data_IF_181378171014
#
_entry.id   IF_181378171014
#
_cell.length_a   1.000
_cell.length_b   1.000
_cell.length_c   1.000
_cell.angle_alpha   90.00
_cell.angle_beta   90.00
_cell.angle_gamma   90.00
#
_symmetry.space_group_name_H-M   'P 1'
#
loop_
_entity.id
_entity.type
_entity.pdbx_description
1 polymer ?
#
# COMPACT_ATOMS: atom_id res chain seq x y z
N UNK A 1 -29.51 -84.49 -10.89
CA UNK A 1 -28.90 -83.49 -11.27
C UNK A 1 -29.01 -81.84 -11.26
N UNK A 2 -30.31 -81.58 -11.67
CA UNK A 2 -31.11 -80.54 -11.40
C UNK A 2 -30.70 -79.66 -9.98
N UNK A 3 -31.72 -80.76 -8.96
CA UNK A 3 -31.52 -80.07 -7.77
C UNK A 3 -29.64 -79.95 -7.56
N UNK A 4 -28.97 -80.91 -7.57
CA UNK A 4 -27.54 -80.58 -6.96
C UNK A 4 -26.44 -79.02 -7.85
N UNK A 5 -27.69 -78.75 -8.95
CA UNK A 5 -27.02 -77.64 -9.81
C UNK A 5 -27.44 -76.25 -9.15
N UNK A 6 -28.92 -76.48 -8.45
CA UNK A 6 -28.84 -75.47 -7.79
C UNK A 6 -28.81 -75.32 -6.35
N UNK A 7 -28.13 -76.41 -5.71
CA UNK A 7 -27.77 -76.42 -4.35
C UNK A 7 -26.40 -75.79 -4.62
N UNK A 8 -25.31 -75.94 -6.00
CA UNK A 8 -24.18 -75.22 -6.27
C UNK A 8 -24.57 -73.84 -6.47
N UNK A 9 -25.05 -73.57 -7.24
CA UNK A 9 -25.43 -71.85 -7.64
C UNK A 9 -26.02 -71.03 -5.92
N UNK A 10 -26.88 -71.64 -5.49
CA UNK A 10 -27.05 -71.39 -4.13
C UNK A 10 -26.30 -70.78 -3.08
N UNK A 11 -25.40 -71.74 -3.09
CA UNK A 11 -24.01 -72.20 -2.53
C UNK A 11 -22.50 -70.48 -3.06
N UNK A 12 -23.03 -70.51 -4.19
CA UNK A 12 -22.09 -69.77 -4.88
C UNK A 12 -22.42 -68.02 -4.82
N UNK A 13 -23.92 -68.05 -5.10
CA UNK A 13 -24.45 -66.24 -4.41
C UNK A 13 -24.64 -66.13 -3.02
N UNK A 14 -24.57 -67.13 -2.27
CA UNK A 14 -24.37 -66.85 -0.45
C UNK A 14 -23.33 -66.72 -0.53
N UNK A 15 -22.40 -67.39 -1.20
CA UNK A 15 -20.59 -66.92 -0.81
C UNK A 15 -19.98 -65.56 -1.53
N UNK A 16 -20.74 -65.02 -2.26
CA UNK A 16 -20.33 -64.08 -3.43
C UNK A 16 -21.04 -62.70 -2.11
N UNK A 17 -22.32 -63.15 -2.07
CA UNK A 17 -22.93 -61.90 -0.87
C UNK A 17 -22.14 -61.81 0.53
N UNK A 18 -21.80 -62.80 0.81
CA UNK A 18 -20.62 -62.70 1.89
C UNK A 18 -19.41 -61.94 1.67
N UNK A 19 -18.90 -62.59 0.24
CA UNK A 19 -17.77 -61.44 0.15
C UNK A 19 -18.05 -60.16 -0.21
N UNK A 20 -18.75 -60.21 -0.85
CA UNK A 20 -19.73 -58.35 -1.38
C UNK A 20 -19.68 -57.50 0.35
N UNK A 21 -20.15 -58.32 1.28
CA UNK A 21 -20.16 -57.96 2.70
C UNK A 21 -19.00 -57.45 3.38
N UNK A 22 -18.02 -58.65 3.59
CA UNK A 22 -17.14 -58.47 4.14
C UNK A 22 -16.40 -57.34 3.27
N UNK A 23 -15.98 -56.91 1.92
CA UNK A 23 -15.91 -56.22 1.36
C UNK A 23 -16.38 -54.64 1.39
N UNK A 24 -17.39 -54.59 1.62
CA UNK A 24 -18.31 -53.51 1.92
C UNK A 24 -17.63 -52.78 3.34
N UNK A 25 -17.67 -53.74 4.66
CA UNK A 25 -16.88 -53.57 5.69
C UNK A 25 -15.54 -53.02 5.70
N UNK A 26 -14.67 -53.42 4.89
CA UNK A 26 -13.37 -53.34 4.78
C UNK A 26 -13.42 -51.71 3.98
N UNK A 27 -14.17 -51.61 2.84
CA UNK A 27 -14.00 -49.78 2.65
C UNK A 27 -14.40 -48.71 3.81
N UNK A 28 -15.24 -49.52 4.57
CA UNK A 28 -16.03 -48.47 5.37
C UNK A 28 -14.74 -48.31 7.13
N UNK A 29 -13.90 -49.49 6.79
CA UNK A 29 -12.71 -49.50 7.82
C UNK A 29 -11.34 -48.62 7.14
N UNK A 30 -11.36 -48.73 5.51
CA UNK A 30 -10.46 -47.55 5.40
C UNK A 30 -10.85 -45.75 5.02
N UNK A 31 -12.46 -45.75 4.67
CA UNK A 31 -12.49 -44.54 5.02
C UNK A 31 -12.65 -44.16 6.15
N UNK A 32 -13.05 -44.58 7.18
CA UNK A 32 -13.23 -44.55 8.74
C UNK A 32 -11.27 -43.56 8.61
N UNK A 33 -10.58 -44.53 8.35
CA UNK A 33 -9.15 -44.19 8.53
C UNK A 33 -8.66 -42.71 7.17
N UNK A 34 -8.93 -42.70 6.70
CA UNK A 34 -8.70 -41.94 5.38
C UNK A 34 -9.19 -39.90 6.03
N UNK A 35 -10.49 -40.34 6.78
CA UNK A 35 -11.21 -39.60 7.08
C UNK A 35 -10.37 -38.91 8.89
N UNK A 36 -9.56 -39.92 9.25
CA UNK A 36 -8.48 -39.34 10.67
C UNK A 36 -7.40 -38.97 10.21
N UNK A 37 -7.16 -39.17 8.83
CA UNK A 37 -6.04 -39.18 8.45
C UNK A 37 -5.64 -37.54 8.06
N UNK A 38 -6.60 -37.21 7.28
CA UNK A 38 -7.07 -35.73 6.60
C UNK A 38 -7.67 -34.94 7.13
N UNK A 39 -8.43 -35.26 8.46
CA UNK A 39 -7.87 -34.47 10.04
C UNK A 39 -6.76 -33.97 10.59
N UNK A 40 -6.05 -34.98 10.91
CA UNK A 40 -4.71 -35.15 11.10
C UNK A 40 -4.23 -34.31 10.45
N UNK A 41 -3.61 -34.51 9.24
CA UNK A 41 -2.90 -33.43 7.86
C UNK A 41 -3.53 -32.20 7.69
N UNK A 42 -4.82 -31.74 8.09
CA UNK A 42 -5.66 -30.41 7.99
C UNK A 42 -4.87 -29.64 9.59
N UNK A 43 -4.81 -30.13 10.79
CA UNK A 43 -4.79 -29.53 11.83
C UNK A 43 -3.12 -29.49 11.47
N UNK A 44 -2.30 -30.57 11.03
CA UNK A 44 -0.66 -30.00 10.79
C UNK A 44 -0.32 -29.10 10.00
N UNK A 45 -1.15 -29.13 9.05
CA UNK A 45 -1.19 -28.05 7.95
C UNK A 45 -1.38 -26.47 8.65
N UNK A 46 -2.58 -26.29 9.99
CA UNK A 46 -3.05 -25.63 10.24
C UNK A 46 -1.81 -25.08 11.15
N UNK A 47 -1.22 -25.90 11.89
CA UNK A 47 -0.21 -25.59 12.85
C UNK A 47 1.12 -24.98 12.22
N UNK A 48 1.59 -25.46 10.73
CA UNK A 48 2.80 -24.91 10.01
C UNK A 48 2.53 -24.04 9.50
N UNK A 49 1.32 -23.54 9.00
CA UNK A 49 0.71 -21.95 8.38
C UNK A 49 1.15 -20.77 9.64
N UNK A 50 0.22 -21.04 10.74
CA UNK A 50 0.62 -20.53 12.05
C UNK A 50 2.20 -20.22 12.98
N UNK A 51 2.79 -21.16 12.54
CA UNK A 51 4.38 -20.97 12.76
C UNK A 51 5.20 -20.39 11.89
N UNK A 52 4.68 -20.71 10.14
CA UNK A 52 5.27 -19.66 9.62
C UNK A 52 4.80 -18.28 9.36
N UNK A 53 3.12 -17.93 9.56
CA UNK A 53 3.08 -16.39 9.88
C UNK A 53 3.52 -16.03 11.27
N UNK A 54 4.13 -16.41 12.41
CA UNK A 54 4.71 -15.89 13.55
C UNK A 54 6.20 -15.52 13.23
N UNK A 55 6.97 -16.87 12.47
CA UNK A 55 8.36 -16.60 11.79
C UNK A 55 8.46 -15.53 10.81
N UNK A 56 7.72 -15.12 10.08
CA UNK A 56 7.39 -13.99 8.82
C UNK A 56 7.08 -12.52 9.72
N UNK A 57 6.14 -12.92 11.06
CA UNK A 57 6.00 -11.24 11.70
C UNK A 57 7.22 -11.18 12.51
N UNK A 58 7.65 -11.82 13.21
CA UNK A 58 9.49 -11.41 13.40
C UNK A 58 10.07 -11.29 12.52
N UNK A 59 9.96 -11.96 11.46
CA UNK A 59 11.57 -11.33 10.67
C UNK A 59 10.71 -9.75 9.63
N UNK A 60 9.65 -9.72 9.43
CA UNK A 60 9.21 -8.06 9.12
C UNK A 60 9.41 -6.96 10.53
N UNK A 61 9.56 -7.40 11.62
CA UNK A 61 9.69 -6.83 12.56
C UNK A 61 11.27 -6.40 12.65
N UNK A 62 12.31 -7.52 12.80
CA UNK A 62 13.04 -7.42 12.73
C UNK A 62 13.89 -6.34 10.94
N UNK A 63 13.56 -6.48 10.31
CA UNK A 63 13.81 -5.73 9.06
C UNK A 63 13.68 -4.42 9.24
N UNK A 64 12.19 -4.08 9.90
CA UNK A 64 11.90 -2.93 10.12
C UNK A 64 12.77 -1.86 10.94
N UNK A 65 13.09 -2.63 12.40
CA UNK A 65 14.19 -2.51 13.03
C UNK A 65 15.60 -1.94 12.45
N UNK A 66 15.57 -3.04 11.25
CA UNK A 66 17.48 -2.81 10.79
C UNK A 66 17.56 -1.38 9.63
N UNK A 67 16.03 -1.36 9.40
CA UNK A 67 15.39 0.17 8.48
C UNK A 67 15.60 1.08 9.21
N UNK A 68 14.96 1.21 10.62
CA UNK A 68 14.85 2.34 11.54
C UNK A 68 16.56 2.44 11.87
N UNK A 69 17.07 1.86 12.49
CA UNK A 69 18.41 1.92 12.71
C UNK A 69 19.35 2.82 11.79
N UNK A 70 19.09 1.91 10.18
CA UNK A 70 19.85 2.63 9.57
C UNK A 70 19.85 4.19 9.24
N UNK A 71 18.52 4.40 9.31
CA UNK A 71 18.26 5.74 8.82
C UNK A 71 18.22 6.68 9.61
N UNK A 72 18.30 6.49 11.14
CA UNK A 72 19.05 6.75 12.25
C UNK A 72 20.32 7.53 11.87
N UNK A 73 21.46 6.46 11.88
CA UNK A 73 22.57 6.33 11.73
C UNK A 73 23.16 7.54 10.41
N UNK A 74 22.23 7.10 9.00
CA UNK A 74 22.60 8.29 8.18
C UNK A 74 22.04 9.59 8.35
N UNK A 75 21.27 9.35 9.40
CA UNK A 75 20.31 11.60 9.84
C UNK A 75 21.76 12.12 10.62
N UNK A 76 22.24 11.00 11.62
CA UNK A 76 23.19 11.56 12.45
C UNK A 76 24.74 12.39 11.54
N UNK A 77 25.21 10.96 10.47
CA UNK A 77 25.84 11.25 9.62
C UNK A 77 25.57 12.25 8.59
N UNK A 78 24.44 12.84 8.24
CA UNK A 78 23.99 13.67 7.70
C UNK A 78 23.77 14.95 8.45
N UNK A 79 23.57 15.18 9.66
CA UNK A 79 23.85 16.01 10.59
C UNK A 79 25.10 17.12 10.80
N UNK A 80 25.66 15.75 11.29
CA UNK A 80 27.66 15.67 10.99
C UNK A 80 28.12 16.68 10.00
N UNK A 81 27.60 16.28 9.02
CA UNK A 81 28.40 16.51 7.62
C UNK A 81 27.91 17.75 7.63
N UNK A 82 26.88 18.47 7.45
CA UNK A 82 25.56 20.09 7.87
C UNK A 82 26.71 21.22 9.02
N UNK A 83 26.92 20.16 10.12
CA UNK A 83 27.83 20.71 11.46
C UNK A 83 29.21 21.18 10.97
N UNK A 84 30.00 20.24 10.19
CA UNK A 84 31.32 20.35 9.44
C UNK A 84 31.47 21.26 8.64
N UNK A 85 30.25 21.69 7.63
CA UNK A 85 29.87 23.13 7.02
C UNK A 85 29.99 23.57 7.53
N UNK A 86 29.21 24.17 8.10
CA UNK A 86 28.75 25.59 9.01
C UNK A 86 29.83 26.25 10.00
N UNK A 87 30.56 24.99 10.41
CA UNK A 87 32.30 25.18 10.84
C UNK A 87 33.12 25.67 9.54
N UNK A 88 33.48 24.92 8.75
CA UNK A 88 34.00 25.79 7.35
C UNK A 88 33.80 27.11 7.30
N UNK A 89 31.89 27.25 6.85
CA UNK A 89 31.86 28.52 6.44
C UNK A 89 32.31 29.80 7.70
N UNK A 90 31.97 29.33 8.79
CA UNK A 90 32.68 30.58 10.28
C UNK A 90 33.99 30.76 9.72
N UNK A 91 34.60 29.56 9.92
CA UNK A 91 36.26 29.95 9.67
C UNK A 91 36.25 30.59 8.62
N UNK A 92 36.17 30.17 7.52
CA UNK A 92 36.58 31.24 6.46
C UNK A 92 35.48 32.31 6.48
N UNK A 93 34.86 32.82 7.19
CA UNK A 93 34.65 34.21 7.50
C UNK A 93 35.29 35.13 8.44
N UNK A 94 36.08 34.49 9.63
CA UNK A 94 36.37 35.06 10.75
C UNK A 94 38.05 35.16 9.43
N UNK A 95 38.71 34.56 9.11
CA UNK A 95 39.52 34.18 8.42
C UNK A 95 39.52 36.06 7.55
N UNK A 96 38.92 36.40 6.83
CA UNK A 96 38.31 37.28 6.49
C UNK A 96 38.61 38.57 6.84
N UNK A 97 37.79 38.09 8.01
CA UNK A 97 37.70 39.23 8.92
C UNK A 97 38.93 39.84 9.65
N UNK A 98 39.54 38.47 9.43
CA UNK A 98 41.05 38.66 10.58
C UNK A 98 42.33 39.67 9.28
N UNK A 99 41.51 39.00 7.68
CA UNK A 99 42.64 39.66 7.28
C UNK A 99 42.76 41.63 7.10
N UNK A 100 40.92 41.64 6.69
CA UNK A 100 40.87 43.32 6.77
C UNK A 100 41.24 43.68 8.13
N UNK A 101 40.77 43.11 8.95
CA UNK A 101 41.43 44.19 10.72
C UNK A 101 42.80 44.06 10.13
N UNK A 102 43.90 43.07 9.58
CA UNK A 102 45.15 43.77 9.62
C UNK A 102 45.36 44.37 9.02
N UNK A 103 44.99 44.49 7.34
CA UNK A 103 44.54 45.43 6.09
C UNK A 103 44.77 46.87 6.95
N UNK A 104 43.64 47.18 7.53
CA UNK A 104 42.84 48.31 8.05
C UNK A 104 43.91 49.01 9.27
N UNK A 105 44.77 48.05 9.96
CA UNK A 105 45.68 48.16 11.28
C UNK A 105 46.86 48.84 10.21
N UNK A 106 47.53 48.11 9.23
CA UNK A 106 48.41 48.47 8.43
C UNK A 106 48.01 49.93 7.81
N UNK A 107 46.64 50.03 7.18
CA UNK A 107 46.45 51.66 6.85
C UNK A 107 46.55 52.43 8.18
N UNK A 108 45.93 52.50 9.00
CA UNK A 108 46.19 53.42 9.63
C UNK A 108 47.34 54.06 10.78
N UNK A 109 48.32 52.83 10.55
CA UNK A 109 49.85 53.02 10.85
C UNK A 109 50.60 53.67 10.05
N UNK A 110 50.09 53.61 8.12
CA UNK A 110 50.48 54.64 7.71
C UNK A 110 49.94 55.54 7.69
N UNK A 111 49.01 55.84 7.90
CA UNK A 111 47.86 57.28 8.26
C UNK A 111 48.73 58.05 9.33
N UNK A 112 48.89 57.32 10.45
CA UNK A 112 49.94 58.06 11.22
C UNK A 112 51.26 58.49 11.33
N UNK A 113 52.03 57.78 10.55
CA UNK A 113 53.18 58.06 10.25
C UNK A 113 53.34 59.36 9.62
N UNK A 114 52.72 59.77 8.67
CA UNK A 114 52.62 60.42 7.08
C UNK A 114 52.39 62.52 8.05
N UNK A 115 53.31 63.01 7.77
CA UNK A 115 53.21 64.78 8.50
C UNK A 115 52.79 65.63 7.68
N UNK A 116 52.71 65.18 6.31
CA UNK A 116 52.27 65.79 5.32
C UNK A 116 51.03 66.02 5.16
N UNK A 117 50.16 67.56 5.16
CA UNK A 117 48.73 67.68 5.19
C UNK A 117 47.84 67.06 4.10
N UNK A 118 48.56 67.46 2.81
CA UNK A 118 48.13 67.24 1.59
C UNK A 118 47.94 65.65 1.48
N UNK A 119 49.15 65.16 1.83
CA UNK A 119 49.35 63.67 1.39
C UNK A 119 48.28 62.60 2.56
N UNK A 120 48.12 62.85 3.72
CA UNK A 120 47.06 62.97 4.82
C UNK A 120 46.07 62.80 4.37
N UNK A 121 45.26 63.89 3.62
CA UNK A 121 44.04 64.07 2.97
C UNK A 121 43.75 63.12 1.93
N UNK A 122 44.77 63.00 0.99
CA UNK A 122 45.16 61.73 -0.18
C UNK A 122 44.71 60.45 0.21
N UNK A 123 46.12 59.92 1.41
CA UNK A 123 45.63 58.88 2.21
C UNK A 123 44.27 58.29 2.21
N UNK A 124 43.63 59.41 3.25
CA UNK A 124 42.37 59.73 3.99
C UNK A 124 40.90 59.20 2.93
N UNK A 125 41.06 59.63 1.60
CA UNK A 125 40.47 59.56 0.96
C UNK A 125 40.48 58.03 -0.14
N UNK A 126 41.60 56.96 0.63
CA UNK A 126 41.66 55.66 0.09
C UNK A 126 41.82 54.93 1.31
N UNK A 127 40.36 54.64 1.64
CA UNK A 127 40.16 54.06 3.36
C UNK A 127 39.93 52.51 2.17
N UNK A 128 41.13 50.99 2.97
CA UNK A 128 40.31 50.07 2.58
C UNK A 128 38.85 49.77 2.51
N UNK A 129 38.68 48.91 1.25
CA UNK A 129 36.51 48.25 1.51
C UNK A 129 36.73 47.32 2.08
N UNK A 130 35.66 47.00 2.77
CA UNK A 130 35.43 45.81 3.63
C UNK A 130 35.38 44.61 2.06
N UNK A 131 35.99 43.64 2.12
CA UNK A 131 35.45 42.55 1.37
C UNK A 131 34.22 41.98 1.47
N UNK A 132 33.74 41.50 0.37
CA UNK A 132 32.60 41.30 0.58
C UNK A 132 32.23 39.72 1.05
N UNK A 133 31.45 39.15 1.49
CA UNK A 133 31.45 38.22 2.13
C UNK A 133 30.31 36.99 0.64
N UNK A 134 31.15 35.87 0.80
CA UNK A 134 30.18 34.84 -0.40
C UNK A 134 29.49 34.69 0.22
N UNK A 135 27.89 34.98 -0.97
CA UNK A 135 26.84 34.10 -0.51
C UNK A 135 26.86 32.58 0.20
N UNK A 136 26.32 32.07 0.90
CA UNK A 136 26.81 30.49 1.31
C UNK A 136 25.97 29.87 0.02
N UNK A 137 26.70 28.74 -0.04
CA UNK A 137 26.82 27.76 -0.98
C UNK A 137 25.44 27.11 -0.75
N UNK A 138 24.71 27.09 -0.36
CA UNK A 138 23.38 26.64 0.09
C UNK A 138 23.27 25.42 -0.92
N UNK A 139 23.26 25.63 -2.21
CA UNK A 139 22.80 24.64 -2.66
C UNK A 139 23.36 23.46 -2.85
N UNK A 140 24.41 23.53 -3.14
CA UNK A 140 25.79 22.11 -3.27
C UNK A 140 25.58 21.23 -1.88
N UNK A 141 24.77 21.68 -0.78
CA UNK A 141 24.74 20.82 0.53
C UNK A 141 23.49 20.08 0.36
N UNK A 142 22.64 20.84 0.14
CA UNK A 142 21.61 20.66 -0.17
C UNK A 142 20.80 19.69 -1.18
N UNK A 143 21.48 19.82 -2.04
CA UNK A 143 21.55 18.67 -3.29
C UNK A 143 21.96 17.54 -2.73
N UNK A 144 23.31 17.45 -2.55
CA UNK A 144 24.30 16.35 -1.62
C UNK A 144 22.98 15.30 -0.93
N UNK A 145 22.73 15.97 0.30
CA UNK A 145 21.65 15.27 1.13
C UNK A 145 20.46 14.83 0.41
N UNK A 146 19.65 15.28 -0.82
CA UNK A 146 18.75 15.10 -1.30
C UNK A 146 19.15 13.38 -2.01
N UNK A 147 20.07 13.82 -2.78
CA UNK A 147 20.97 12.73 -3.82
C UNK A 147 21.17 11.36 -2.78
N UNK A 148 21.65 11.24 -1.57
CA UNK A 148 22.21 10.40 -0.37
C UNK A 148 20.39 9.65 -0.25
N UNK A 149 19.38 10.11 -0.30
CA UNK A 149 18.28 9.77 0.17
C UNK A 149 17.45 8.50 -0.52
N UNK A 150 18.42 8.84 -2.11
CA UNK A 150 17.45 8.34 -3.00
C UNK A 150 18.01 6.41 -3.67
N UNK A 151 18.87 6.62 -2.56
CA UNK A 151 19.58 4.94 -2.76
C UNK A 151 19.59 4.08 -1.73
N UNK A 152 18.46 4.25 -0.93
CA UNK A 152 17.58 3.34 -0.36
C UNK A 152 16.93 2.53 -0.99
N UNK A 153 17.10 1.33 -1.27
CA UNK A 153 16.87 0.38 -1.70
C UNK A 153 15.11 0.97 -1.99
N UNK A 154 14.17 1.42 -3.02
CA UNK A 154 12.84 1.61 -2.97
C UNK A 154 12.26 0.13 -3.13
N UNK A 155 12.07 -0.56 -2.11
CA UNK A 155 10.48 -1.75 -2.08
C UNK A 155 9.85 -0.99 -3.19
N UNK A 156 9.93 -1.98 -4.19
CA UNK A 156 8.88 -1.56 -5.26
C UNK A 156 7.72 -0.94 -5.50
N UNK A 157 7.42 0.19 -5.33
CA UNK A 157 6.18 0.75 -5.25
C UNK A 157 5.95 2.05 -5.72
N UNK A 158 6.00 1.66 -7.13
CA UNK A 158 4.93 2.41 -8.21
C UNK A 158 5.55 3.77 -8.28
N UNK A 159 6.39 4.34 -9.06
CA UNK A 159 7.04 5.50 -9.22
C UNK A 159 6.01 6.14 -10.34
N UNK A 160 5.29 6.73 -9.62
CA UNK A 160 4.03 7.33 -10.87
C UNK A 160 4.67 8.91 -10.44
N UNK A 161 5.60 9.51 -11.17
CA UNK A 161 5.99 11.02 -10.95
C UNK A 161 6.17 11.79 -12.66
N UNK A 162 5.01 12.48 -12.67
CA UNK A 162 4.71 13.72 -13.51
C UNK A 162 3.72 14.02 -13.63
N UNK A 163 3.79 15.17 -13.10
CA UNK A 163 2.49 16.54 -13.05
C UNK A 163 3.13 17.43 -12.36
N UNK A 164 3.79 18.77 -13.37
CA UNK A 164 3.70 19.73 -13.13
C UNK A 164 3.11 20.55 -12.43
N UNK A 165 3.46 21.10 -11.30
CA UNK A 165 2.62 22.37 -10.32
C UNK A 165 1.93 24.06 -11.65
N UNK A 166 1.02 24.13 -11.65
CA UNK A 166 0.43 25.53 -11.82
C UNK A 166 0.94 26.57 -10.79
N UNK A 167 1.94 27.87 -11.44
CA UNK A 167 2.21 28.68 -10.32
C UNK A 167 1.12 29.25 -9.71
N UNK A 168 1.08 29.57 -8.02
CA UNK A 168 0.51 30.48 -7.83
C UNK A 168 1.10 31.40 -6.85
N UNK A 169 0.75 32.59 -7.04
CA UNK A 169 1.37 34.04 -6.23
C UNK A 169 1.24 33.94 -4.98
N UNK A 170 2.09 34.52 -4.36
CA UNK A 170 2.37 35.29 -2.61
C UNK A 170 1.17 35.56 -2.10
N UNK A 171 0.79 35.45 -1.21
CA UNK A 171 0.64 36.31 -0.09
C UNK A 171 -0.34 35.73 1.38
N UNK A 172 0.20 34.78 2.03
CA UNK A 172 -0.41 33.97 3.06
C UNK A 172 0.67 33.20 4.26
N UNK A 173 1.96 33.97 3.86
CA UNK A 173 3.33 32.79 4.19
C UNK A 173 3.30 33.04 6.55
N UNK A 174 2.52 33.91 7.07
CA UNK A 174 2.35 34.47 7.99
C UNK A 174 1.82 33.95 8.77
N UNK A 175 0.57 33.28 8.79
CA UNK A 175 -0.23 32.93 9.69
C UNK A 175 -0.11 31.41 9.81
N UNK A 176 0.74 30.46 9.64
CA UNK A 176 1.51 28.99 9.57
C UNK A 176 2.05 28.58 10.52
N UNK A 177 2.87 29.69 10.86
CA UNK A 177 4.36 29.55 11.63
C UNK A 177 3.70 28.95 13.21
N UNK A 178 2.89 29.73 13.57
CA UNK A 178 2.36 29.65 15.15
C UNK A 178 1.52 28.28 15.39
N UNK A 179 1.00 27.75 14.93
CA UNK A 179 0.04 26.88 14.74
C UNK A 179 0.82 25.44 15.04
N UNK A 180 2.38 24.92 14.09
CA UNK A 180 3.23 24.17 14.28
C UNK A 180 3.75 23.77 15.69
N UNK A 181 3.92 25.07 16.27
CA UNK A 181 5.02 24.87 17.63
C UNK A 181 4.15 24.51 18.70
N UNK A 182 2.60 24.65 19.16
CA UNK A 182 2.13 24.26 19.78
C UNK A 182 1.79 22.30 19.70
N UNK A 183 2.02 21.79 18.49
CA UNK A 183 1.83 20.15 17.88
C UNK A 183 3.07 19.36 18.35
N UNK A 184 3.88 19.89 19.12
CA UNK A 184 5.20 19.09 19.48
C UNK A 184 5.34 19.34 20.96
N UNK A 185 4.61 19.76 21.33
CA UNK A 185 5.04 19.10 23.51
C UNK A 185 4.00 18.47 24.02
N UNK A 186 2.95 17.48 23.21
CA UNK A 186 1.79 15.92 23.50
C UNK A 186 2.82 14.40 23.04
N UNK A 187 3.70 14.29 22.54
CA UNK A 187 4.21 13.55 22.21
C UNK A 187 5.46 12.16 22.88
N UNK A 188 5.44 12.68 24.06
CA UNK A 188 6.48 12.19 25.17
C UNK A 188 5.92 11.43 26.18
N UNK A 189 4.43 10.67 25.78
CA UNK A 189 3.64 9.58 26.65
C UNK A 189 3.06 8.27 26.36
N UNK A 190 4.12 7.87 24.96
CA UNK A 190 2.77 6.91 24.36
C UNK A 190 3.46 5.21 24.79
N UNK A 191 4.14 5.32 25.93
CA UNK A 191 4.90 3.44 25.87
C UNK A 191 3.91 2.45 26.74
N UNK A 192 1.95 2.92 26.55
CA UNK A 192 1.73 2.42 27.29
C UNK A 192 -0.19 1.65 26.79
N UNK A 193 0.06 1.58 25.28
CA UNK A 193 -1.05 1.02 24.53
C UNK A 193 -0.46 -1.20 24.02
N UNK A 194 0.46 -1.08 24.04
CA UNK A 194 0.84 -2.29 23.41
C UNK A 194 1.16 -3.72 24.71
N UNK A 195 1.00 -2.86 26.12
CA UNK A 195 0.87 -3.63 27.16
C UNK A 195 -0.25 -4.05 27.68
N UNK A 196 -1.25 -3.28 27.65
CA UNK A 196 -3.04 -3.58 27.69
C UNK A 196 -2.90 -4.80 26.58
N UNK A 197 -2.84 -4.34 25.38
CA UNK A 197 -2.89 -5.79 24.60
C UNK A 197 -2.71 -6.99 24.76
N UNK A 198 -1.45 -7.20 25.34
CA UNK A 198 -0.76 -8.92 26.01
C UNK A 198 -1.07 -9.17 26.98
N UNK A 199 -1.92 -8.22 27.77
CA UNK A 199 -2.58 -8.61 29.12
C UNK A 199 -3.75 -9.53 28.61
N UNK A 200 -4.66 -8.92 27.79
CA UNK A 200 -5.95 -9.27 27.15
C UNK A 200 -5.99 -10.95 26.66
N UNK A 201 -4.58 -11.32 25.63
CA UNK A 201 -4.25 -12.18 25.29
C UNK A 201 -4.17 -13.58 26.25
N UNK A 202 -3.22 -12.99 27.68
CA UNK A 202 -3.00 -13.69 28.27
C UNK A 202 -4.03 -14.48 29.54
N UNK A 203 -5.32 -13.16 29.28
CA UNK A 203 -6.09 -14.02 30.24
C UNK A 203 -7.61 -14.80 29.09
N UNK A 204 -7.36 -14.87 28.03
CA UNK A 204 -8.30 -15.82 27.88
C UNK A 204 -7.51 -17.18 27.19
N UNK A 205 -6.25 -17.12 27.28
CA UNK A 205 -5.38 -18.54 27.54
C UNK A 205 -5.88 -19.66 28.90
N UNK A 206 -5.86 -18.59 29.98
CA UNK A 206 -6.35 -19.29 31.13
C UNK A 206 -7.23 -19.34 31.56
N UNK A 207 -8.47 -18.96 30.76
CA UNK A 207 -9.57 -19.93 31.18
C UNK A 207 -10.28 -20.81 30.07
N UNK A 208 -9.68 -21.88 29.43
CA UNK A 208 -9.73 -22.23 28.25
C UNK A 208 -9.01 -24.07 29.52
N UNK A 209 -8.83 -24.07 30.37
CA UNK A 209 -7.84 -25.39 31.36
C UNK A 209 -8.76 -25.88 32.51
N UNK A 210 -10.24 -25.72 32.53
CA UNK A 210 -10.87 -26.04 33.96
C UNK A 210 -11.98 -26.63 33.26
N UNK A 211 -12.12 -27.60 32.93
CA UNK A 211 -13.36 -28.54 32.65
C UNK A 211 -12.93 -29.55 32.10
N UNK A 212 -11.89 -30.47 33.32
CA UNK A 212 -11.73 -31.70 32.73
C UNK A 212 -12.51 -32.46 34.04
N UNK A 213 -13.50 -33.81 33.89
CA UNK A 213 -13.94 -34.61 34.85
C UNK A 213 -15.33 -34.45 35.33
N UNK A 214 -16.32 -35.02 35.27
CA UNK A 214 -17.92 -34.64 35.50
C UNK A 214 -18.69 -35.75 34.29
N UNK A 215 -18.62 -37.25 34.82
CA UNK A 215 -18.74 -38.18 34.34
C UNK A 215 -21.12 -38.31 34.37
N UNK A 216 -21.66 -37.62 33.65
CA UNK A 216 -23.06 -37.50 34.06
C UNK A 216 -23.58 -38.47 32.64
N UNK A 217 -23.87 -39.75 32.20
CA UNK A 217 -24.82 -40.13 31.25
C UNK A 217 -26.24 -39.38 31.66
N UNK A 218 -26.75 -38.60 30.68
CA UNK A 218 -28.18 -38.24 30.38
C UNK A 218 -28.69 -38.09 28.82
N UNK A 219 -29.18 -38.32 28.52
CA UNK A 219 -30.35 -38.46 27.46
C UNK A 219 -30.39 -37.44 26.81
N UNK A 220 -30.09 -37.06 25.42
CA UNK A 220 -30.93 -36.32 24.07
C UNK A 220 -31.28 -35.01 24.78
N UNK A 221 -30.37 -34.23 24.24
CA UNK A 221 -31.03 -32.67 23.70
C UNK A 221 -30.66 -32.48 22.40
N UNK A 222 -31.82 -32.79 21.92
CA UNK A 222 -32.17 -31.96 20.16
C UNK A 222 -31.68 -30.51 19.82
N UNK A 223 -30.56 -30.89 19.25
CA UNK A 223 -30.41 -29.17 18.70
C UNK A 223 -31.31 -28.77 17.90
N UNK A 224 -31.56 -27.35 18.76
CA UNK A 224 -32.73 -26.30 18.16
C UNK A 224 -32.85 -26.33 17.03
N UNK A 225 -33.77 -26.86 15.89
CA UNK A 225 -34.14 -26.59 14.97
C UNK A 225 -34.92 -25.17 14.48
N UNK A 226 -34.08 -24.30 13.96
CA UNK A 226 -34.19 -22.79 13.97
C UNK A 226 -35.53 -22.76 13.03
N UNK A 227 -36.86 -22.40 13.04
CA UNK A 227 -37.84 -22.38 12.01
C UNK A 227 -36.93 -21.35 10.63
N UNK A 228 -37.64 -21.93 9.74
CA UNK A 228 -37.37 -21.58 8.13
C UNK A 228 -37.33 -20.09 8.31
N UNK A 229 -38.65 -19.49 8.80
CA UNK A 229 -39.11 -18.09 8.86
C UNK A 229 -38.48 -16.95 9.57
N UNK A 230 -37.84 -17.54 10.32
CA UNK A 230 -36.35 -16.35 10.83
C UNK A 230 -35.64 -16.30 9.72
N UNK A 231 -34.77 -17.63 9.08
CA UNK A 231 -34.12 -17.47 8.04
C UNK A 231 -34.58 -16.43 7.09
N UNK A 232 -36.31 -16.66 6.57
CA UNK A 232 -36.59 -15.63 5.50
C UNK A 232 -36.61 -14.48 5.88
N UNK A 233 -36.85 -14.30 7.29
CA UNK A 233 -36.78 -12.79 7.58
C UNK A 233 -35.14 -11.93 7.71
N UNK A 234 -34.21 -12.73 7.43
CA UNK A 234 -32.80 -12.11 7.63
C UNK A 234 -32.47 -11.93 6.61
N UNK A 235 -32.82 -12.67 5.66
CA UNK A 235 -32.43 -12.52 3.87
C UNK A 235 -33.13 -11.71 2.96
N UNK A 236 -34.48 -11.46 3.32
CA UNK A 236 -35.42 -9.74 3.13
C UNK A 236 -34.54 -8.86 3.63
N UNK A 237 -33.74 -8.52 4.67
CA UNK A 237 -33.17 -7.68 4.49
C UNK A 237 -31.48 -7.04 3.90
N UNK A 238 -31.45 -8.27 3.46
CA UNK A 238 -30.02 -8.38 2.28
C UNK A 238 -30.07 -7.66 0.58
N UNK A 239 -31.52 -7.62 0.47
CA UNK A 239 -31.98 -7.28 -0.78
C UNK A 239 -31.87 -5.46 -1.13
N UNK A 240 -30.73 -4.65 -1.30
CA UNK A 240 -30.78 -3.43 -1.72
C UNK A 240 -32.47 -3.42 -2.44
N UNK A 241 -33.42 -2.43 -2.07
CA UNK A 241 -34.24 -2.13 -2.85
C UNK A 241 -33.94 -1.06 -3.24
N UNK A 242 -33.79 -0.88 -4.59
CA UNK A 242 -33.66 0.21 -6.02
C UNK A 242 -34.89 1.11 -5.47
N UNK A 243 -34.76 2.34 -5.40
CA UNK A 243 -35.71 3.48 -5.54
C UNK A 243 -36.28 3.88 -6.93
N UNK A 244 -36.99 3.36 -7.42
CA UNK A 244 -38.07 3.92 -8.39
C UNK A 244 -38.82 4.64 -7.86
N UNK A 245 -38.99 6.01 -8.07
CA UNK A 245 -40.51 6.76 -8.06
C UNK A 245 -40.41 8.16 -7.74
N UNK A 246 -39.65 9.58 -8.47
CA UNK A 246 -40.76 10.56 -8.54
C UNK A 246 -41.39 11.60 -7.13
N UNK A 247 -41.23 12.43 -7.13
CA UNK A 247 -41.79 13.52 -6.22
C UNK A 247 -40.98 14.78 -6.36
N UNK A 248 -41.59 15.75 -6.96
CA UNK A 248 -40.99 17.01 -7.29
C UNK A 248 -41.27 18.03 -6.08
N UNK A 249 -40.81 19.61 -6.19
CA UNK A 249 -40.85 20.87 -5.89
C UNK A 249 -39.65 21.34 -5.05
N UNK A 250 -39.14 22.10 -5.59
CA UNK A 250 -37.93 23.92 -4.79
C UNK A 250 -37.65 23.67 -3.62
N UNK A 251 -36.50 24.11 -3.63
CA UNK A 251 -35.25 24.34 -2.23
C UNK A 251 -34.37 24.75 -3.40
N UNK A 252 -34.22 25.81 -3.20
CA UNK A 252 -32.63 27.32 -3.57
C UNK A 252 -31.83 26.57 -2.74
N UNK A 253 -30.69 26.32 -3.73
CA UNK A 253 -29.01 26.01 -2.83
C UNK A 253 -27.98 25.87 -4.42
N UNK A 254 -28.03 26.85 -4.84
CA UNK A 254 -26.68 27.71 -5.32
C UNK A 254 -25.54 26.95 -5.25
N UNK A 255 -24.94 25.47 -5.36
CA UNK A 255 -23.58 25.37 -5.46
C UNK A 255 -23.12 24.29 -6.72
N UNK A 256 -22.36 24.71 -7.54
CA UNK A 256 -21.66 24.14 -9.07
C UNK A 256 -21.39 23.24 -8.39
N UNK A 257 -21.74 21.54 -8.65
CA UNK A 257 -21.80 19.95 -9.25
C UNK A 257 -22.35 19.93 -10.36
N UNK A 258 -21.91 20.00 -11.33
CA UNK A 258 -22.41 19.12 -12.65
C UNK A 258 -21.97 17.42 -12.27
N UNK A 259 -22.96 17.01 -11.91
CA UNK A 259 -23.01 15.35 -11.62
C UNK A 259 -22.98 14.69 -12.89
N UNK A 260 -21.93 14.86 -13.64
CA UNK A 260 -21.71 13.18 -14.48
C UNK A 260 -22.57 12.66 -14.30
N UNK A 261 -23.04 12.05 -14.97
CA UNK A 261 -24.02 10.75 -14.74
C UNK A 261 -23.37 9.99 -16.03
N UNK A 262 -21.97 9.85 -15.17
CA UNK A 262 -21.04 8.98 -16.01
C UNK A 262 -21.30 7.25 -15.22
N UNK A 263 -21.33 6.21 -16.06
CA UNK A 263 -21.46 5.07 -15.58
C UNK A 263 -19.93 4.73 -15.51
N UNK A 264 -19.75 3.51 -14.45
CA UNK A 264 -18.42 2.77 -14.13
C UNK A 264 -18.46 1.16 -14.64
N UNK A 265 -17.63 0.78 -15.55
CA UNK A 265 -17.84 -0.16 -16.10
C UNK A 265 -16.24 -1.07 -15.28
N UNK A 266 -16.11 -1.59 -14.95
CA UNK A 266 -14.94 -2.96 -14.98
C UNK A 266 -14.70 -3.47 -16.08
N UNK A 267 -13.29 -3.66 -16.41
CA UNK A 267 -12.43 -4.27 -17.72
C UNK A 267 -11.60 -5.22 -17.09
N UNK A 268 -11.98 -6.90 -16.73
CA UNK A 268 -11.14 -7.59 -16.58
C UNK A 268 -10.00 -7.64 -17.32
N UNK A 269 -8.93 -7.56 -17.47
CA UNK A 269 -7.86 -7.95 -18.85
C UNK A 269 -6.67 -8.63 -18.34
N UNK A 270 -6.37 -9.83 -19.39
CA UNK A 270 -5.72 -10.94 -19.09
C UNK A 270 -5.21 -10.91 -20.75
N UNK A 271 -3.22 -11.14 -20.35
CA UNK A 271 -2.45 -11.14 -21.52
C UNK A 271 -1.74 -9.46 -21.63
N UNK A 272 -1.60 -8.82 -20.56
CA UNK A 272 -0.81 -7.74 -20.60
C UNK A 272 0.63 -8.22 -19.80
N UNK A 273 1.61 -8.35 -20.43
CA UNK A 273 2.63 -9.17 -19.76
C UNK A 273 4.19 -8.45 -19.74
N UNK A 274 3.47 -6.82 -19.76
CA UNK A 274 4.53 -6.07 -19.25
C UNK A 274 3.68 -4.38 -18.99
N UNK A 275 4.70 -4.00 -17.72
CA UNK A 275 4.48 -2.48 -17.68
C UNK A 275 3.81 -0.97 -18.86
N UNK A 276 4.87 -1.62 -19.34
CA UNK A 276 4.91 -0.66 -21.01
C UNK A 276 3.23 -1.06 -21.54
N UNK A 277 2.97 -2.32 -21.09
CA UNK A 277 1.89 -2.83 -22.41
C UNK A 277 0.62 -2.30 -21.71
N UNK A 278 0.23 -2.36 -20.44
CA UNK A 278 -0.63 -1.84 -18.93
C UNK A 278 -0.36 -0.29 -19.37
N UNK A 279 0.57 0.98 -19.29
CA UNK A 279 0.64 1.79 -19.18
C UNK A 279 -0.21 2.00 -20.58
N UNK A 280 0.64 1.50 -21.89
CA UNK A 280 -0.13 2.13 -22.90
C UNK A 280 -1.91 2.05 -22.91
N UNK A 281 -1.86 0.69 -22.45
CA UNK A 281 -3.61 0.44 -22.87
C UNK A 281 -4.42 1.19 -22.09
N UNK A 282 -3.87 1.81 -20.80
CA UNK A 282 -4.60 2.88 -20.37
C UNK A 282 -4.44 4.17 -20.37
N UNK A 283 -3.81 4.26 -20.94
CA UNK A 283 -3.43 5.87 -21.84
C UNK A 283 -3.94 5.68 -23.56
N UNK A 284 -4.52 4.36 -23.58
CA UNK A 284 -5.48 4.24 -25.21
C UNK A 284 -6.75 4.52 -24.50
N UNK A 285 -7.36 3.94 -23.15
CA UNK A 285 -8.82 3.92 -22.27
C UNK A 285 -9.05 5.43 -22.52
N UNK A 286 -7.82 5.97 -21.52
CA UNK A 286 -8.08 7.81 -21.48
C UNK A 286 -8.19 8.48 -22.50
N UNK A 287 -8.05 7.77 -23.51
CA UNK A 287 -7.98 8.88 -25.01
C UNK A 287 -9.52 8.42 -25.63
N UNK A 288 -10.46 7.59 -25.50
CA UNK A 288 -11.41 7.41 -25.98
C UNK A 288 -12.15 8.32 -25.51
N UNK A 289 -13.37 9.26 -26.71
CA UNK A 289 -14.67 9.80 -26.65
C UNK A 289 -15.19 9.02 -25.71
N UNK A 290 -15.51 10.44 -24.35
CA UNK A 290 -16.24 10.25 -23.35
C UNK A 290 -16.13 9.11 -22.28
N UNK A 291 -14.42 8.88 -22.19
CA UNK A 291 -14.22 8.30 -20.90
C UNK A 291 -13.45 9.63 -19.71
N UNK A 292 -13.97 9.55 -18.64
CA UNK A 292 -13.90 10.47 -17.81
C UNK A 292 -12.44 10.44 -16.81
N UNK A 293 -12.70 8.81 -16.45
CA UNK A 293 -11.16 8.36 -15.73
C UNK A 293 -11.44 7.21 -15.86
N UNK A 294 -9.63 6.37 -15.83
CA UNK A 294 -9.71 5.26 -16.00
C UNK A 294 -8.63 4.97 -14.70
N UNK A 295 -8.34 3.93 -13.78
CA UNK A 295 -8.32 3.05 -12.91
C UNK A 295 -7.51 2.17 -13.04
N UNK A 296 -6.55 1.38 -12.46
CA UNK A 296 -6.10 0.27 -12.54
C UNK A 296 -5.69 -0.41 -11.30
N UNK A 297 -6.06 -1.74 -11.50
CA UNK A 297 -5.50 -2.91 -10.30
C UNK A 297 -5.11 -4.06 -10.52
N UNK A 298 -4.15 -4.56 -9.93
CA UNK A 298 -3.68 -5.45 -10.49
C UNK A 298 -4.66 -7.06 -9.73
N UNK A 299 -5.01 -7.85 -10.14
CA UNK A 299 -5.72 -8.54 -9.71
C UNK A 299 -4.63 -9.84 -8.87
N UNK A 300 -5.18 -11.40 -8.64
CA UNK A 300 -4.60 -12.15 -7.93
C UNK A 300 -3.89 -13.11 -8.68
N UNK A 301 -4.32 -13.44 -10.12
CA UNK A 301 -4.11 -14.52 -10.94
C UNK A 301 -3.66 -13.57 -11.66
N UNK A 302 -2.83 -12.53 -12.47
CA UNK A 302 -2.11 -11.63 -12.97
C UNK A 302 -2.80 -11.31 -14.29
N UNK A 303 -3.87 -10.44 -13.63
CA UNK A 303 -5.19 -9.95 -14.67
C UNK A 303 -4.97 -8.88 -13.93
N UNK A 304 -5.22 -7.68 -15.07
CA UNK A 304 -5.34 -6.31 -14.37
C UNK A 304 -7.32 -5.56 -14.60
N UNK A 305 -7.35 -5.42 -13.41
CA UNK A 305 -8.91 -4.76 -13.35
C UNK A 305 -8.42 -3.33 -13.89
N UNK A 306 -8.92 -2.89 -14.77
CA UNK A 306 -9.22 -1.41 -15.53
C UNK A 306 -10.78 -0.47 -15.00
N UNK A 307 -10.87 0.05 -14.09
CA UNK A 307 -12.07 0.80 -13.92
C UNK A 307 -12.46 1.72 -14.26
N UNK A 308 -12.79 2.20 -15.31
CA UNK A 308 -13.49 3.04 -16.33
C UNK A 308 -14.84 3.98 -15.96
N UNK A 309 -15.02 5.23 -15.68
CA UNK A 309 -15.74 5.98 -15.67
C UNK A 309 -16.11 6.33 -17.11
N UNK A 310 -17.24 6.57 -17.64
CA UNK A 310 -17.47 6.37 -18.87
C UNK A 310 -19.34 7.70 -19.05
N UNK A 311 -19.47 8.10 -20.13
CA UNK A 311 -20.71 8.94 -20.42
C UNK A 311 -21.53 7.34 -21.03
N UNK A 312 -22.70 7.90 -20.97
CA UNK A 312 -24.00 6.66 -21.29
C UNK A 312 -23.77 6.64 -23.19
N UNK A 313 -23.75 7.68 -23.41
CA UNK A 313 -23.23 7.45 -25.39
C UNK A 313 -22.18 6.80 -25.86
N UNK A 314 -21.09 6.06 -24.63
CA UNK A 314 -20.04 5.36 -25.37
C UNK A 314 -20.13 4.06 -25.01
N UNK A 315 -20.07 3.19 -26.18
CA UNK A 315 -20.22 1.64 -26.34
C UNK A 315 -18.45 1.40 -25.96
N UNK A 316 -18.46 1.02 -24.92
CA UNK A 316 -16.89 0.30 -24.14
C UNK A 316 -16.06 -0.81 -24.79
N UNK A 317 -17.25 -1.59 -25.35
CA UNK A 317 -17.15 -2.60 -26.18
C UNK A 317 -16.23 -2.43 -27.86
N UNK A 318 -16.92 -1.50 -28.45
CA UNK A 318 -16.81 -0.82 -29.58
C UNK A 318 -15.39 -0.15 -29.77
N UNK A 319 -14.76 0.32 -28.42
CA UNK A 319 -13.69 1.37 -28.04
C UNK A 319 -12.44 0.63 -27.61
N UNK A 320 -12.82 -0.39 -27.07
CA UNK A 320 -11.64 -1.69 -26.11
C UNK A 320 -11.61 -2.42 -27.50
N UNK A 321 -12.47 -3.03 -28.74
CA UNK A 321 -12.12 -3.36 -29.66
C UNK A 321 -11.40 -2.74 -31.32
N UNK A 322 -11.50 -1.67 -30.92
CA UNK A 322 -10.67 -0.52 -32.06
C UNK A 322 -9.26 0.75 -31.25
N UNK A 323 -8.55 0.02 -30.31
CA UNK A 323 -7.63 0.25 -29.96
C UNK A 323 -6.45 -0.01 -30.74
N UNK A 324 -5.47 0.84 -30.84
CA UNK A 324 -4.79 0.72 -32.22
C UNK A 324 -3.36 0.06 -30.89
N UNK A 325 -2.34 -0.41 -31.64
CA UNK A 325 -0.96 -1.36 -31.08
C UNK A 325 -1.67 -2.22 -30.08
N UNK A 326 -3.30 -2.87 -29.69
CA UNK A 326 -3.75 -4.22 -28.87
C UNK A 326 -4.47 -5.11 -29.85
N UNK A 327 -4.01 -6.09 -29.63
CA UNK A 327 -4.71 -7.46 -30.37
C UNK A 327 -5.96 -7.63 -28.89
N UNK A 328 -7.01 -7.00 -29.20
CA UNK A 328 -7.77 -6.69 -27.61
C UNK A 328 -8.97 -7.42 -28.24
N UNK A 329 -9.45 -8.57 -27.66
CA UNK A 329 -10.80 -9.47 -27.84
C UNK A 329 -11.42 -9.30 -27.01
N UNK A 330 -13.31 -9.34 -26.64
CA UNK A 330 -14.24 -9.82 -25.75
C UNK A 330 -14.28 -10.80 -25.63
N UNK A 331 -13.64 -11.63 -24.51
CA UNK A 331 -14.44 -12.96 -23.97
C UNK A 331 -15.37 -13.49 -23.10
N UNK A 332 -16.18 -12.31 -22.72
CA UNK A 332 -17.20 -12.52 -21.60
C UNK A 332 -18.14 -10.80 -21.39
N UNK A 333 -19.14 -10.58 -21.19
CA UNK A 333 -20.07 -9.29 -20.76
C UNK A 333 -20.85 -9.58 -19.79
N UNK A 334 -20.47 -9.22 -18.92
CA UNK A 334 -21.77 -9.27 -17.62
C UNK A 334 -22.28 -8.01 -16.90
N UNK A 335 -22.97 -8.02 -15.90
CA UNK A 335 -23.85 -6.39 -15.35
C UNK A 335 -22.34 -5.62 -14.42
N UNK A 336 -22.68 -4.94 -15.64
CA UNK A 336 -20.89 -3.43 -15.61
C UNK A 336 -19.34 -4.10 -15.43
N UNK A 337 -19.20 -5.32 -16.22
CA UNK A 337 -17.94 -6.24 -16.07
C UNK A 337 -17.59 -6.50 -17.60
N UNK A 338 -16.56 -6.27 -18.13
CA UNK A 338 -16.06 -6.90 -19.51
C UNK A 338 -15.05 -7.80 -19.39
N UNK A 339 -15.03 -8.59 -19.90
CA UNK A 339 -13.90 -9.51 -19.65
C UNK A 339 -13.33 -9.53 -21.24
N UNK A 340 -11.60 -9.00 -20.99
CA UNK A 340 -10.89 -8.66 -22.00
C UNK A 340 -9.97 -9.54 -22.29
N UNK A 341 -9.40 -10.00 -23.58
CA UNK A 341 -7.97 -10.58 -23.52
C UNK A 341 -7.25 -9.63 -24.95
N UNK A 342 -6.32 -8.70 -23.92
CA UNK A 342 -5.23 -8.18 -25.14
C UNK A 342 -3.88 -8.46 -24.84
N UNK A 343 -3.72 -8.65 -26.49
CA UNK A 343 -2.00 -9.02 -26.95
C UNK A 343 -1.60 -8.20 -27.25
N UNK A 344 -0.35 -7.35 -26.52
CA UNK A 344 0.76 -6.25 -26.69
C UNK A 344 1.65 -7.19 -27.91
N UNK A 345 1.66 -6.68 -29.34
CA UNK A 345 2.32 -7.81 -30.06
C UNK A 345 4.01 -7.26 -30.50
N UNK A 346 3.87 -6.15 -30.16
CA UNK A 346 5.26 -5.55 -29.78
C UNK A 346 6.32 -5.92 -28.35
N UNK A 347 5.01 -6.32 -27.40
CA UNK A 347 5.95 -7.00 -26.46
C UNK A 347 7.09 -8.71 -26.58
N UNK A 348 6.76 -9.80 -28.01
CA UNK A 348 7.46 -10.61 -28.46
C UNK A 348 9.09 -10.58 -28.86
N UNK A 349 8.90 -9.27 -29.44
CA UNK A 349 10.50 -8.94 -30.04
C UNK A 349 11.45 -8.32 -29.22
#
# INVERSE_FOLDING_TARGET
MHTAAEAARETTISQYQGDAKAFIEQIHGASATDVTDFRQQAEDDIAAIREWSKAEIARIREETEKRIAARKSQLDEDLEGHAAYIERQIERVQSRITVFEQEMGQFFEKLLAEEDPSRFAALAQNLPEPPPFDAPETTSVRTAFVSRTEDSPTANAAEASDAEPPSRETDEAEAAAAALEARFETADSGESDFAAAEAEAAAAAETGEAAGDGDQSAEGEEIPVMADDALAARLAGLIPVRPEGEGPADGLGRGSQAKESGQKTQLVVVGLVSVASIASFKRHLGRVEGVSSVGVSSGPDGEFLFTVGHSDSVSLRDAVQGLPGFQARITGEGDGVINVSAHDPESDS
#
